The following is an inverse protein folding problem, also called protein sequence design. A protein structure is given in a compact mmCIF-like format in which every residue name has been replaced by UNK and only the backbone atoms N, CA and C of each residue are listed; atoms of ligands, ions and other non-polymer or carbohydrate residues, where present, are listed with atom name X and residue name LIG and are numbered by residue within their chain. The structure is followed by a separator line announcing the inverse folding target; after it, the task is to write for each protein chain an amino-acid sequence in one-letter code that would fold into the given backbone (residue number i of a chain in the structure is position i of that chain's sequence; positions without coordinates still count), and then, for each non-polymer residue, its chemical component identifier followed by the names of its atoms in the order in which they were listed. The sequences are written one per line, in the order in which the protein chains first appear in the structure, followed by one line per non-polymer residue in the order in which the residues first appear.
data_IF_231989584552
#
_entry.id   IF_231989584552
#
_cell.length_a   1.000
_cell.length_b   1.000
_cell.length_c   1.000
_cell.angle_alpha   90.00
_cell.angle_beta   90.00
_cell.angle_gamma   90.00
#
_symmetry.space_group_name_H-M   'P 1'
#
loop_
_entity.id
_entity.type
_entity.pdbx_description
1 polymer ?
#
# COMPACT_ATOMS: atom_id res chain seq x y z
N UNK A 1 -7.56 -1.55 22.86
CA UNK A 1 -7.69 -2.37 21.66
C UNK A 1 -8.06 -1.34 20.70
N UNK A 2 -7.37 -1.34 19.56
CA UNK A 2 -7.44 -0.68 18.11
C UNK A 2 -7.90 -1.47 17.00
N UNK A 3 -8.46 -1.38 16.39
CA UNK A 3 -8.86 -2.18 15.39
C UNK A 3 -9.34 -1.07 13.81
N UNK A 4 -8.39 -1.57 12.83
CA UNK A 4 -8.61 -0.93 11.56
C UNK A 4 -9.95 -1.69 10.57
N UNK A 5 -10.66 -1.11 10.09
CA UNK A 5 -11.44 -2.16 9.00
C UNK A 5 -10.98 -1.24 7.53
N UNK A 6 -10.41 -1.84 6.34
CA UNK A 6 -9.94 -1.62 4.92
C UNK A 6 -10.93 -2.33 3.77
N UNK A 7 -11.45 -0.98 3.77
CA UNK A 7 -12.79 -1.47 2.74
C UNK A 7 -12.35 -1.56 1.63
N UNK A 8 -12.36 -2.22 0.34
CA UNK A 8 -11.37 -2.82 -1.12
C UNK A 8 -12.45 -2.70 -2.30
N UNK A 9 -13.72 -2.51 -1.88
CA UNK A 9 -15.23 -2.75 -3.13
C UNK A 9 -15.14 -1.31 -2.91
N UNK A 10 -16.11 -1.12 -4.05
CA UNK A 10 -16.52 0.16 -5.05
C UNK A 10 -17.24 1.01 -4.39
N UNK A 11 -17.62 0.61 -3.24
CA UNK A 11 -18.57 1.75 -2.23
C UNK A 11 -20.36 1.82 -3.24
N UNK A 12 -20.86 0.76 -4.24
CA UNK A 12 -22.28 0.50 -4.13
C UNK A 12 -23.11 0.38 -3.66
N UNK A 13 -24.04 0.51 -4.01
CA UNK A 13 -25.21 0.91 -2.64
C UNK A 13 -25.85 -0.57 -2.14
N UNK A 14 -25.54 -1.68 -3.23
CA UNK A 14 -25.81 -3.29 -2.97
C UNK A 14 -24.84 -4.02 -2.56
N UNK A 15 -23.99 -3.23 -2.41
CA UNK A 15 -22.60 -4.81 -1.78
C UNK A 15 -22.47 -4.85 -0.43
N UNK A 16 -23.04 -5.92 -0.17
CA UNK A 16 -23.09 -7.03 1.18
C UNK A 16 -22.06 -6.62 2.33
N UNK A 17 -20.83 -6.11 1.58
CA UNK A 17 -19.62 -5.97 2.42
C UNK A 17 -19.86 -4.97 3.52
N UNK A 18 -20.63 -3.98 2.82
CA UNK A 18 -20.65 -2.71 3.69
C UNK A 18 -21.94 -3.09 4.99
N UNK A 19 -22.94 -3.60 4.34
CA UNK A 19 -23.41 -3.98 5.80
C UNK A 19 -22.99 -4.44 6.42
N UNK A 20 -21.75 -6.06 6.14
CA UNK A 20 -20.72 -6.82 7.34
C UNK A 20 -20.13 -6.08 7.95
N UNK A 21 -19.43 -4.78 7.27
CA UNK A 21 -18.46 -4.21 8.37
C UNK A 21 -19.02 -3.46 8.85
N UNK A 22 -20.22 -2.87 8.95
CA UNK A 22 -20.97 -1.88 9.73
C UNK A 22 -21.70 -2.61 11.38
N UNK A 23 -21.93 -4.39 10.72
CA UNK A 23 -22.02 -5.03 12.04
C UNK A 23 -21.10 -5.29 12.56
N UNK A 24 -19.80 -5.63 11.90
CA UNK A 24 -18.65 -5.89 12.80
C UNK A 24 -18.44 -5.12 13.71
N UNK A 25 -18.14 -3.50 12.98
CA UNK A 25 -17.62 -2.26 13.98
C UNK A 25 -18.68 -1.80 15.37
N UNK A 26 -20.17 -2.21 15.14
CA UNK A 26 -21.26 -1.79 15.77
C UNK A 26 -20.62 -2.90 17.09
N UNK A 27 -20.77 -4.34 16.62
CA UNK A 27 -20.59 -4.83 18.03
C UNK A 27 -18.85 -4.77 18.38
N UNK A 28 -17.85 -4.59 18.02
CA UNK A 28 -16.73 -4.14 18.04
C UNK A 28 -16.71 -2.85 19.26
N UNK A 29 -17.50 -1.87 18.67
CA UNK A 29 -17.77 -0.35 19.55
C UNK A 29 -18.61 -0.82 20.66
N UNK A 30 -19.33 -1.66 20.98
CA UNK A 30 -19.93 -2.41 22.19
C UNK A 30 -18.94 -2.99 23.45
N UNK A 31 -18.49 -3.25 22.58
CA UNK A 31 -17.21 -4.54 23.80
C UNK A 31 -16.39 -3.35 23.63
N UNK A 32 -16.24 -1.62 23.64
CA UNK A 32 -15.05 -0.68 23.53
C UNK A 32 -13.82 -1.18 23.15
N UNK A 33 -13.82 -1.37 22.15
CA UNK A 33 -12.64 -1.64 21.00
C UNK A 33 -12.91 -0.28 20.05
N UNK A 34 -11.48 0.79 20.12
CA UNK A 34 -11.36 1.53 19.06
C UNK A 34 -11.41 1.22 17.66
N UNK A 35 -12.15 1.66 16.82
CA UNK A 35 -12.81 0.80 15.61
C UNK A 35 -12.66 2.51 14.94
N UNK A 36 -11.92 2.13 13.60
CA UNK A 36 -11.15 2.97 12.31
C UNK A 36 -11.43 2.08 10.99
N UNK A 37 -12.40 3.19 10.27
CA UNK A 37 -12.75 2.56 8.78
C UNK A 37 -11.69 3.23 7.74
N UNK A 38 -11.55 2.88 6.58
CA UNK A 38 -10.78 3.21 5.75
C UNK A 38 -11.45 2.55 4.36
N UNK A 39 -12.29 3.16 3.64
CA UNK A 39 -12.91 3.10 2.13
C UNK A 39 -11.48 3.77 1.28
N UNK A 40 -10.89 2.74 0.78
CA UNK A 40 -10.03 2.37 -0.35
C UNK A 40 -9.95 3.02 -1.14
N UNK A 41 -11.50 3.04 -1.87
CA UNK A 41 -12.10 3.59 -3.26
C UNK A 41 -11.75 5.49 -2.68
N UNK A 42 -12.06 5.49 -1.87
CA UNK A 42 -12.31 7.60 -1.51
C UNK A 42 -10.77 7.87 -1.44
N UNK A 43 -9.67 6.86 -0.80
CA UNK A 43 -8.50 7.28 -0.50
C UNK A 43 -7.65 7.17 -1.30
N UNK A 44 -8.05 6.65 -3.11
CA UNK A 44 -7.14 5.85 -3.91
C UNK A 44 -6.01 6.90 -4.16
N UNK A 45 -5.44 7.99 -3.65
CA UNK A 45 -4.48 9.10 -3.92
C UNK A 45 -3.90 8.98 -3.17
N UNK A 46 -4.03 8.20 -1.95
CA UNK A 46 -3.26 8.18 -0.41
C UNK A 46 -3.48 6.87 0.05
N UNK A 47 -3.34 6.11 -0.86
CA UNK A 47 -3.51 4.27 -0.56
C UNK A 47 -2.19 4.30 0.23
N UNK A 48 -0.88 4.61 -0.95
CA UNK A 48 0.24 4.48 -0.18
C UNK A 48 0.82 4.78 0.98
N UNK A 49 0.34 5.54 1.41
CA UNK A 49 0.35 6.00 3.06
C UNK A 49 -0.39 5.18 3.81
N UNK A 50 -1.26 4.36 3.92
CA UNK A 50 -2.34 3.86 4.54
C UNK A 50 -1.55 2.69 5.62
N UNK A 51 0.03 2.55 4.31
CA UNK A 51 0.78 1.32 5.50
C UNK A 51 1.28 1.26 6.49
N UNK A 52 0.78 2.86 6.99
CA UNK A 52 1.42 2.92 8.44
C UNK A 52 0.02 3.07 9.37
N UNK A 53 -0.99 3.47 8.96
CA UNK A 53 -2.06 3.22 9.89
C UNK A 53 -1.97 1.59 10.40
N UNK A 54 -1.86 0.76 9.57
CA UNK A 54 -1.81 -0.93 9.96
C UNK A 54 -1.03 -1.03 11.55
N UNK A 55 0.40 -0.58 11.40
CA UNK A 55 0.94 -0.39 12.59
C UNK A 55 0.59 0.37 13.82
N UNK A 56 -0.33 0.83 13.58
CA UNK A 56 -1.18 1.46 14.71
C UNK A 56 -2.38 0.48 15.26
N UNK A 57 -2.65 -0.45 14.82
CA UNK A 57 -4.02 -1.19 15.17
C UNK A 57 -2.92 -2.43 15.72
N UNK A 58 -3.97 -3.14 16.67
CA UNK A 58 -3.85 -4.79 17.24
C UNK A 58 -4.03 -5.46 16.46
N UNK A 59 -5.23 -5.23 15.50
CA UNK A 59 -5.83 -6.03 14.39
C UNK A 59 -6.51 -4.97 13.16
N UNK A 60 -6.13 -5.81 11.97
CA UNK A 60 -6.81 -4.85 10.71
C UNK A 60 -8.08 -6.23 10.29
N UNK A 61 -9.21 -5.46 9.46
CA UNK A 61 -10.34 -5.91 8.91
C UNK A 61 -9.76 -5.78 7.41
N UNK A 62 -9.71 -6.93 6.51
CA UNK A 62 -9.63 -6.39 5.47
C UNK A 62 -10.86 -6.85 4.58
N UNK A 63 -11.47 -6.31 4.55
CA UNK A 63 -13.20 -6.59 4.05
C UNK A 63 -13.06 -5.91 1.90
N UNK A 64 -13.32 -6.92 1.42
CA UNK A 64 -13.90 -7.04 0.25
C UNK A 64 -15.11 -7.41 -0.52
N UNK A 65 -15.48 -7.40 -1.73
CA UNK A 65 -16.37 -8.15 -2.18
C UNK A 65 -15.50 -8.19 -3.51
N UNK A 66 -16.06 -9.39 -3.86
CA UNK A 66 -15.11 -10.13 -5.05
C UNK A 66 -15.89 -9.64 -6.43
N UNK A 67 -14.21 -9.39 -7.12
CA UNK A 67 -14.50 -8.34 -8.41
C UNK A 67 -13.28 -9.03 -9.14
N UNK A 68 -14.09 -9.22 -10.81
CA UNK A 68 -13.41 -10.11 -11.55
C UNK A 68 -12.25 -11.26 -10.80
N UNK A 69 -13.43 -12.27 -9.85
CA UNK A 69 -12.64 -13.39 -9.67
C UNK A 69 -11.41 -12.96 -8.61
N UNK A 70 -10.94 -11.78 -8.27
CA UNK A 70 -10.12 -11.04 -7.31
C UNK A 70 -10.68 -10.52 -6.33
N UNK A 71 -9.66 -9.88 -5.27
CA UNK A 71 -9.68 -8.73 -4.34
C UNK A 71 -10.51 -7.57 -5.06
N UNK A 72 -10.44 -6.91 -5.91
CA UNK A 72 -10.76 -5.98 -6.77
C UNK A 72 -9.26 -5.15 -6.34
N UNK A 73 -8.56 -4.35 -7.58
CA UNK A 73 -7.45 -3.42 -7.77
C UNK A 73 -6.78 -2.47 -6.47
N UNK A 74 -8.16 -1.73 -5.61
CA UNK A 74 -8.12 -0.96 -4.51
C UNK A 74 -7.28 -1.65 -3.44
N UNK A 75 -8.02 -2.90 -2.88
CA UNK A 75 -7.46 -3.91 -1.94
C UNK A 75 -5.83 -4.18 -2.54
N UNK A 76 -5.51 -4.53 -3.47
CA UNK A 76 -4.64 -4.76 -4.25
C UNK A 76 -3.59 -4.34 -4.11
N UNK A 77 -3.57 -2.98 -4.59
CA UNK A 77 -3.04 -1.55 -4.51
C UNK A 77 -2.24 -1.82 -2.70
N UNK A 78 -3.53 -1.58 -1.80
CA UNK A 78 -3.11 -1.31 -0.76
C UNK A 78 -1.92 -2.53 -0.08
N UNK A 79 -2.41 -3.59 -0.26
CA UNK A 79 -1.19 -4.86 -0.26
C UNK A 79 0.10 -4.71 -0.86
N UNK A 80 0.01 -3.85 -1.92
CA UNK A 80 1.37 -3.41 -2.68
C UNK A 80 2.16 -1.98 -1.55
N UNK A 81 1.11 -1.53 -0.93
CA UNK A 81 1.72 -0.72 -0.50
C UNK A 81 2.25 -0.88 0.56
N UNK A 82 1.38 -1.78 1.57
CA UNK A 82 2.07 -2.48 2.51
C UNK A 82 2.95 -3.27 3.08
N UNK A 83 3.21 -3.83 1.73
CA UNK A 83 4.49 -4.67 1.10
C UNK A 83 5.65 -3.94 1.15
N UNK A 84 5.32 -2.63 0.34
CA UNK A 84 6.76 -1.50 -0.27
C UNK A 84 7.41 -0.81 0.93
N UNK A 85 6.28 -0.46 2.02
CA UNK A 85 6.33 0.76 2.72
C UNK A 85 6.23 0.51 4.34
N UNK A 86 5.43 -0.74 4.68
CA UNK A 86 4.88 -1.12 5.49
C UNK A 86 6.29 -1.88 6.49
N UNK A 87 5.87 -1.23 7.91
CA UNK A 87 6.86 -2.18 8.77
C UNK A 87 6.71 -3.33 9.37
N UNK A 88 7.61 -4.32 8.41
CA UNK A 88 7.28 -6.06 8.55
C UNK A 88 7.17 -6.16 9.69
N UNK A 89 7.99 -5.73 11.06
CA UNK A 89 8.46 -6.47 12.34
C UNK A 89 7.05 -5.85 12.96
N UNK A 90 6.43 -4.46 12.72
CA UNK A 90 5.36 -4.65 13.41
C UNK A 90 4.02 -4.86 13.20
N UNK A 91 3.96 -5.04 11.12
CA UNK A 91 2.99 -6.10 10.54
C UNK A 91 2.62 -7.44 11.09
N UNK A 92 4.27 -8.01 11.45
CA UNK A 92 4.34 -9.29 11.95
C UNK A 92 3.38 -9.20 13.65
N UNK A 93 3.29 -8.45 14.05
CA UNK A 93 2.39 -8.23 15.47
C UNK A 93 0.78 -8.59 14.43
N UNK A 94 0.60 -7.78 13.90
CA UNK A 94 -0.95 -7.33 14.15
C UNK A 94 -1.76 -8.43 13.27
N UNK A 95 -3.13 -8.59 13.76
CA UNK A 95 -4.12 -10.01 13.25
C UNK A 95 -4.38 -9.36 11.84
N UNK A 96 -4.83 -10.43 11.14
CA UNK A 96 -5.71 -9.78 9.79
C UNK A 96 -6.87 -10.56 9.72
N UNK A 97 -7.85 -10.17 9.72
CA UNK A 97 -9.29 -10.85 9.25
C UNK A 97 -9.62 -10.36 8.22
N UNK A 98 -9.76 -11.50 7.20
CA UNK A 98 -10.26 -11.88 6.07
C UNK A 98 -12.21 -11.47 5.90
N UNK A 99 -12.80 -10.16 5.01
CA UNK A 99 -13.89 -10.39 4.93
C UNK A 99 -14.01 -10.54 3.67
N UNK A 100 -14.99 -11.39 3.01
CA UNK A 100 -15.00 -11.25 1.41
C UNK A 100 -16.67 -11.58 1.45
N UNK A 101 -17.07 -10.99 0.67
CA UNK A 101 -18.62 -10.72 0.29
C UNK A 101 -18.56 -11.23 -1.24
N UNK A 102 -19.26 -12.40 -2.09
CA UNK A 102 -19.66 -12.46 -3.11
C UNK A 102 -20.97 -12.26 -4.10
N UNK A 103 -20.78 -11.57 -4.68
CA UNK A 103 -22.49 -11.80 -5.33
C UNK A 103 -22.33 -12.70 -7.02
N UNK A 104 -21.55 -13.18 -7.31
CA UNK A 104 -21.16 -14.19 -7.91
C UNK A 104 -20.39 -15.78 -7.51
N UNK A 105 -19.19 -15.44 -7.48
CA UNK A 105 -18.46 -16.64 -7.53
C UNK A 105 -16.46 -15.98 -7.09
N UNK A 106 -16.29 -17.45 -6.35
CA UNK A 106 -14.97 -16.72 -5.93
C UNK A 106 -14.38 -15.77 -4.62
N UNK A 107 -15.31 -16.14 -3.46
CA UNK A 107 -15.14 -15.39 -2.10
C UNK A 107 -14.37 -16.07 -1.46
N UNK A 108 -14.24 -17.55 -1.41
CA UNK A 108 -13.24 -18.52 -0.94
C UNK A 108 -11.59 -18.51 -1.48
N UNK A 109 -11.75 -17.97 -2.68
CA UNK A 109 -10.35 -18.16 -3.71
C UNK A 109 -10.09 -16.61 -3.04
N UNK A 110 -10.48 -15.48 -3.19
CA UNK A 110 -9.87 -14.04 -2.69
C UNK A 110 -9.73 -14.21 -1.17
N UNK A 111 -10.46 -14.63 -0.17
CA UNK A 111 -10.03 -15.05 1.55
C UNK A 111 -8.86 -15.76 1.07
N UNK A 112 -8.51 -17.23 0.40
CA UNK A 112 -7.13 -17.59 0.56
C UNK A 112 -6.17 -16.03 0.10
N UNK A 113 -6.61 -15.70 -1.24
CA UNK A 113 -5.46 -14.85 -1.64
C UNK A 113 -5.09 -13.34 -0.64
N UNK A 114 -6.51 -12.84 -0.13
CA UNK A 114 -5.96 -11.96 0.99
C UNK A 114 -4.93 -12.36 1.89
N UNK A 115 -5.10 -13.73 2.84
CA UNK A 115 -4.40 -14.56 3.61
C UNK A 115 -3.10 -15.17 3.64
N UNK A 116 -2.85 -15.01 1.72
CA UNK A 116 -1.40 -15.23 1.90
C UNK A 116 -1.02 -14.44 1.75
N UNK A 117 -1.62 -12.91 1.08
CA UNK A 117 -0.81 -11.85 0.54
C UNK A 117 -0.33 -11.60 2.24
N UNK A 118 -1.18 -11.61 3.16
CA UNK A 118 -0.81 -10.86 4.51
C UNK A 118 0.31 -11.60 4.93
N UNK A 119 0.24 -13.02 4.99
CA UNK A 119 1.35 -14.00 5.55
C UNK A 119 2.65 -14.11 4.68
N UNK A 120 2.65 -13.41 3.45
CA UNK A 120 3.71 -12.89 2.26
C UNK A 120 4.44 -11.76 2.99
N UNK A 121 3.72 -10.62 3.64
CA UNK A 121 4.10 -9.31 4.49
C UNK A 121 4.62 -9.58 5.48
N UNK A 122 4.40 -10.59 5.94
CA UNK A 122 5.19 -11.10 7.45
C UNK A 122 3.48 -11.22 8.46
N UNK A 123 2.47 -10.94 8.04
CA UNK A 123 1.54 -10.47 9.25
C UNK A 123 0.31 -11.81 9.44
N UNK A 124 0.21 -11.78 10.52
CA UNK A 124 -0.55 -13.31 11.32
C UNK A 124 -2.51 -12.78 10.86
N UNK A 125 -2.64 -13.88 10.11
CA UNK A 125 -3.61 -14.46 9.38
C UNK A 125 -4.66 -15.01 10.56
N UNK A 126 -6.04 -14.38 10.90
CA UNK A 126 -6.90 -15.35 11.44
C UNK A 126 -7.87 -15.91 10.88
N UNK A 127 -9.06 -16.50 11.21
CA UNK A 127 -10.13 -16.81 10.52
C UNK A 127 -10.94 -15.68 9.45
N UNK A 128 -11.57 -16.51 8.91
CA UNK A 128 -12.21 -15.41 7.46
C UNK A 128 -13.45 -15.53 7.70
N UNK A 129 -14.04 -14.60 7.37
CA UNK A 129 -16.09 -14.57 7.34
C UNK A 129 -16.45 -14.79 5.32
N UNK A 130 -16.40 -15.62 5.21
CA UNK A 130 -16.72 -15.58 3.96
C UNK A 130 -18.16 -15.91 3.21
N UNK A 131 -19.30 -15.25 2.14
CA UNK A 131 -20.34 -15.61 2.46
C UNK A 131 -20.90 -15.17 0.16
N UNK A 132 -21.48 -16.34 -0.20
CA UNK A 132 -21.92 -15.92 -1.31
C UNK A 132 -23.42 -14.87 -1.31
N UNK A 133 -23.85 -14.22 -1.68
CA UNK A 133 -25.17 -13.09 -1.76
C UNK A 133 -25.41 -13.09 -2.52
N UNK A 134 -26.83 -13.48 -2.88
CA UNK A 134 -27.72 -13.39 -4.37
C UNK A 134 -28.33 -11.97 -4.07
N UNK A 135 -28.92 -11.99 -2.78
CA UNK A 135 -30.08 -11.26 -2.61
C UNK A 135 -29.34 -10.42 -1.18
N UNK A 136 -28.84 -9.17 -1.43
CA UNK A 136 -28.68 -8.59 -0.20
C UNK A 136 -30.06 -7.86 0.70
N UNK A 137 -30.87 -7.76 0.14
CA UNK A 137 -31.81 -7.28 1.11
C UNK A 137 -32.09 -8.53 2.04
N UNK A 138 -32.33 -9.76 1.39
CA UNK A 138 -32.68 -11.12 1.91
C UNK A 138 -31.64 -11.50 2.89
N UNK A 139 -30.23 -10.87 2.87
CA UNK A 139 -28.84 -11.50 3.63
C UNK A 139 -29.23 -10.40 5.14
N UNK A 140 -29.42 -9.16 4.70
CA UNK A 140 -29.64 -8.30 5.82
C UNK A 140 -30.00 -8.41 6.80
N UNK A 141 -31.63 -9.25 6.26
CA UNK A 141 -32.77 -8.74 7.30
C UNK A 141 -33.24 -10.67 8.15
N UNK A 142 -32.14 -11.34 7.40
CA UNK A 142 -31.33 -12.80 7.90
C UNK A 142 -30.72 -12.50 9.71
N UNK A 143 -31.75 -12.99 10.46
CA UNK A 143 -31.24 -13.24 11.80
C UNK A 143 -30.19 -14.04 12.20
N UNK A 144 -30.10 -15.24 11.05
CA UNK A 144 -29.04 -16.16 11.56
C UNK A 144 -27.84 -15.90 10.97
N UNK A 145 -28.00 -14.87 10.09
CA UNK A 145 -26.68 -14.34 8.88
C UNK A 145 -26.37 -13.23 10.08
N UNK A 146 -26.89 -12.32 10.47
CA UNK A 146 -26.13 -11.28 11.43
C UNK A 146 -25.89 -11.63 12.76
N UNK A 147 -26.76 -12.78 13.25
CA UNK A 147 -26.01 -13.87 14.33
C UNK A 147 -24.70 -14.70 14.08
N UNK A 148 -24.45 -14.89 12.53
CA UNK A 148 -23.16 -14.94 12.56
C UNK A 148 -22.41 -13.93 12.51
N UNK A 149 -22.79 -13.10 11.76
CA UNK A 149 -21.50 -11.74 11.85
C UNK A 149 -21.11 -11.34 13.42
N UNK A 150 -22.04 -11.36 13.71
CA UNK A 150 -22.10 -10.80 15.42
C UNK A 150 -20.89 -11.84 16.43
N UNK A 151 -20.99 -12.75 16.16
CA UNK A 151 -20.53 -14.30 16.15
C UNK A 151 -18.81 -13.90 15.65
N UNK A 152 -18.93 -13.35 14.46
CA UNK A 152 -17.42 -13.31 14.13
C UNK A 152 -17.07 -12.12 14.75
N UNK A 153 -17.44 -11.20 14.94
CA UNK A 153 -17.18 -9.71 15.43
C UNK A 153 -16.59 -9.97 17.11
N UNK A 154 -17.27 -10.85 17.83
CA UNK A 154 -16.73 -11.31 19.17
C UNK A 154 -15.88 -12.42 18.92
N UNK A 155 -15.23 -13.42 18.13
CA UNK A 155 -13.93 -13.77 17.54
C UNK A 155 -13.07 -12.99 17.56
N UNK A 156 -13.30 -11.79 16.45
CA UNK A 156 -11.96 -10.56 16.41
C UNK A 156 -11.77 -10.44 17.96
N UNK A 157 -12.64 -9.71 18.68
CA UNK A 157 -12.07 -9.20 20.01
C UNK A 157 -11.47 -10.55 20.52
N UNK A 158 -11.81 -11.61 20.90
CA UNK A 158 -11.49 -12.35 21.75
C UNK A 158 -10.21 -13.06 20.90
N UNK A 159 -9.85 -12.67 20.23
CA UNK A 159 -8.38 -13.63 19.23
C UNK A 159 -7.37 -12.15 19.34
N UNK A 160 -7.71 -11.42 19.28
CA UNK A 160 -6.87 -10.17 19.97
C UNK A 160 -6.45 -9.61 21.27
N UNK A 161 -7.86 -9.80 22.22
CA UNK A 161 -7.69 -9.55 23.73
C UNK A 161 -6.63 -10.58 24.44
N UNK A 162 -6.91 -11.86 23.77
CA UNK A 162 -6.21 -13.11 24.29
C UNK A 162 -4.79 -13.70 23.90
N UNK A 163 -4.42 -12.74 22.64
CA UNK A 163 -3.09 -12.98 21.93
C UNK A 163 -3.09 -13.83 21.08
N UNK A 164 -4.14 -14.49 20.86
CA UNK A 164 -4.50 -16.19 20.52
C UNK A 164 -2.95 -16.50 19.53
N UNK A 165 -2.24 -17.41 19.40
CA UNK A 165 -0.99 -17.96 18.89
C UNK A 165 -1.78 -19.39 17.61
N UNK A 166 -1.76 -19.21 16.59
CA UNK A 166 -2.11 -20.28 15.45
C UNK A 166 -0.63 -21.21 16.12
N UNK A 167 -1.08 -22.68 15.57
CA UNK A 167 -0.31 -23.71 15.72
C UNK A 167 0.36 -22.82 14.05
N UNK A 168 1.95 -23.56 14.02
CA UNK A 168 2.41 -23.32 12.66
C UNK A 168 2.10 -24.32 11.63
N UNK A 169 2.00 -23.50 10.46
CA UNK A 169 1.80 -24.83 9.74
C UNK A 169 2.56 -25.04 8.41
N UNK A 170 2.57 -26.01 7.71
CA UNK A 170 3.46 -26.70 7.02
C UNK A 170 3.40 -25.25 5.26
N UNK A 171 2.81 -24.54 5.70
CA UNK A 171 2.54 -23.68 4.24
C UNK A 171 3.18 -22.64 5.04
N UNK A 172 3.44 -21.84 5.92
CA UNK A 172 4.27 -21.16 6.58
C UNK A 172 5.78 -21.50 6.50
N UNK A 173 5.95 -22.30 6.97
CA UNK A 173 7.23 -22.82 6.96
C UNK A 173 7.91 -22.81 5.61
N UNK A 174 7.04 -23.19 4.50
CA UNK A 174 7.38 -23.70 3.07
C UNK A 174 7.70 -21.78 2.73
N UNK A 175 6.67 -21.05 2.98
CA UNK A 175 6.63 -19.67 2.78
C UNK A 175 7.63 -18.92 2.90
N UNK A 176 8.02 -19.49 4.08
CA UNK A 176 9.46 -18.33 5.17
C UNK A 176 10.69 -18.64 4.31
N UNK A 177 10.67 -19.69 4.13
CA UNK A 177 12.10 -20.66 3.38
C UNK A 177 11.71 -20.13 1.50
N UNK A 178 10.65 -20.10 0.81
CA UNK A 178 10.43 -19.31 -0.56
C UNK A 178 11.09 -18.30 -0.62
N UNK A 179 10.46 -17.39 0.57
CA UNK A 179 10.93 -15.82 0.34
C UNK A 179 12.62 -16.05 0.97
N UNK A 180 12.91 -16.44 1.68
CA UNK A 180 14.31 -16.01 1.98
C UNK A 180 15.21 -16.88 0.81
N UNK A 181 14.86 -17.50 -0.25
CA UNK A 181 15.49 -18.85 -1.37
C UNK A 181 15.37 -17.26 -2.50
N UNK A 182 14.16 -17.15 -2.38
CA UNK A 182 14.13 -15.64 -3.84
C UNK A 182 14.57 -14.32 -3.25
N UNK A 183 14.09 -14.40 -2.04
CA UNK A 183 15.48 -12.92 -1.69
C UNK A 183 17.57 -13.09 -1.74
N UNK A 184 17.44 -14.04 -1.43
CA UNK A 184 19.03 -14.70 -1.16
C UNK A 184 19.21 -15.21 -2.81
N UNK A 185 19.34 -14.34 -3.75
CA UNK A 185 19.75 -14.25 -5.43
C UNK A 185 21.22 -15.41 -4.72
N UNK A 186 21.74 -16.27 -5.62
CA UNK A 186 22.61 -17.29 -5.69
C UNK A 186 23.64 -15.97 -5.93
N UNK A 187 25.23 -16.37 -5.73
CA UNK A 187 25.87 -15.41 -5.72
C UNK A 187 26.10 -15.49 -7.92
N UNK A 188 26.19 -16.26 -8.41
CA UNK A 188 25.90 -16.13 -10.58
C UNK A 188 24.54 -15.11 -10.62
N UNK A 189 23.69 -15.82 -10.22
CA UNK A 189 22.03 -14.59 -10.44
C UNK A 189 22.41 -12.91 -10.02
N UNK A 190 23.29 -13.09 -8.72
CA UNK A 190 23.33 -11.40 -8.39
C UNK A 190 24.72 -10.90 -9.16
N UNK A 191 25.61 -11.69 -9.50
CA UNK A 191 26.63 -11.25 -10.35
C UNK A 191 25.64 -10.96 -11.46
N UNK A 192 25.00 -11.95 -12.25
CA UNK A 192 24.16 -11.25 -13.78
C UNK A 192 23.88 -10.24 -13.89
N UNK A 193 22.61 -9.90 -12.16
CA UNK A 193 22.22 -8.93 -12.13
C UNK A 193 22.78 -7.89 -11.90
N UNK A 194 23.41 -7.98 -11.63
CA UNK A 194 24.73 -6.78 -11.49
C UNK A 194 25.29 -6.48 -12.79
N UNK A 195 25.66 -7.11 -13.56
CA UNK A 195 26.08 -7.03 -15.20
C UNK A 195 25.12 -6.37 -15.74
N UNK A 196 23.66 -6.77 -15.97
CA UNK A 196 22.63 -6.39 -16.32
C UNK A 196 22.18 -4.97 -15.87
N UNK A 197 22.78 -4.46 -14.87
CA UNK A 197 22.11 -3.09 -14.33
C UNK A 197 23.55 -2.29 -14.45
N UNK A 198 24.73 -2.91 -14.48
CA UNK A 198 25.82 -2.38 -14.91
C UNK A 198 26.49 -1.60 -16.71
N UNK A 199 25.56 -2.98 -17.60
CA UNK A 199 25.57 -2.86 -18.84
C UNK A 199 24.87 -1.96 -19.69
N UNK A 200 23.46 -1.78 -18.63
CA UNK A 200 22.41 -0.55 -19.17
C UNK A 200 22.94 0.55 -19.06
N UNK A 201 23.20 1.33 -20.24
CA UNK A 201 24.03 2.56 -20.32
C UNK A 201 23.08 3.43 -20.04
N UNK A 202 21.48 3.37 -20.43
CA UNK A 202 20.57 3.78 -19.88
C UNK A 202 20.45 4.22 -18.14
N UNK A 203 20.63 2.76 -17.58
CA UNK A 203 20.77 2.96 -16.47
C UNK A 203 21.63 3.45 -15.53
N UNK A 204 22.88 3.72 -15.80
CA UNK A 204 24.36 4.28 -15.72
C UNK A 204 23.97 5.78 -16.07
N UNK A 205 23.61 5.86 -17.12
CA UNK A 205 23.26 7.47 -17.33
C UNK A 205 22.27 8.41 -16.50
N UNK A 206 21.12 7.48 -16.41
CA UNK A 206 20.17 8.58 -14.92
C UNK A 206 21.00 8.06 -13.65
N UNK A 207 21.46 7.02 -13.50
CA UNK A 207 22.40 7.19 -11.64
C UNK A 207 23.12 8.30 -11.62
N UNK A 208 24.30 8.39 -12.94
CA UNK A 208 25.00 9.73 -12.47
C UNK A 208 24.09 11.49 -12.77
N UNK A 209 22.81 11.00 -13.76
CA UNK A 209 22.14 12.38 -13.37
C UNK A 209 21.66 12.83 -12.29
N UNK A 210 21.04 11.61 -11.20
CA UNK A 210 20.37 12.07 -10.09
C UNK A 210 21.48 12.40 -9.12
N UNK A 211 22.88 11.59 -9.56
CA UNK A 211 24.04 12.07 -8.38
C UNK A 211 24.52 13.04 -8.75
N UNK A 212 24.09 13.92 -10.13
CA UNK A 212 24.93 15.00 -10.29
C UNK A 212 23.80 16.27 -9.52
N UNK A 213 23.10 15.76 -10.19
CA UNK A 213 21.33 16.64 -9.43
C UNK A 213 21.15 16.85 -8.04
N UNK A 214 21.74 15.53 -7.00
CA UNK A 214 21.57 15.51 -5.84
C UNK A 214 22.84 16.33 -5.07
N UNK A 215 24.07 16.35 -6.05
CA UNK A 215 24.68 17.14 -5.63
C UNK A 215 24.90 18.59 -6.06
N UNK A 216 24.26 18.92 -7.14
CA UNK A 216 23.76 20.60 -7.27
C UNK A 216 22.97 21.26 -5.97
N UNK A 217 22.01 19.68 -5.92
CA UNK A 217 20.98 20.79 -4.44
C UNK A 217 21.55 20.54 -3.36
N UNK A 218 22.81 19.68 -2.75
CA UNK A 218 23.54 19.90 -1.88
C UNK A 218 24.32 21.19 -1.47
N UNK A 219 24.70 21.36 -2.98
CA UNK A 219 25.44 23.09 -3.13
C UNK A 219 24.44 23.90 -2.78
N UNK A 220 23.45 23.90 -3.13
CA UNK A 220 22.69 25.06 -3.35
C UNK A 220 21.94 25.20 -1.93
N UNK A 221 21.92 23.77 -1.09
CA UNK A 221 21.21 23.88 0.61
C UNK A 221 22.39 24.95 1.54
N UNK A 222 23.95 24.64 0.61
CA UNK A 222 24.69 24.55 2.01
C UNK A 222 25.20 26.31 1.32
N UNK A 223 24.78 27.05 -0.14
CA UNK A 223 25.34 28.54 0.06
C UNK A 223 24.60 29.56 0.05
N UNK A 224 23.57 29.27 1.20
CA UNK A 224 22.16 29.93 1.95
C UNK A 224 23.08 31.52 2.03
N UNK A 225 24.09 31.46 2.47
CA UNK A 225 24.79 33.07 2.79
C UNK A 225 25.80 34.17 1.58
N UNK A 226 25.61 33.67 0.10
CA UNK A 226 26.26 34.52 -0.26
C UNK A 226 24.99 34.57 -1.92
N UNK A 227 24.82 35.26 -2.38
CA UNK A 227 23.85 35.84 -3.29
C UNK A 227 22.67 35.40 -4.05
N UNK A 228 22.31 37.02 -4.52
CA UNK A 228 20.67 37.07 -4.60
C UNK A 228 20.47 35.69 -5.95
N UNK A 229 19.01 35.73 -6.56
CA UNK A 229 18.26 34.72 -6.90
C UNK A 229 18.59 34.38 -8.25
N UNK A 230 19.29 34.92 -8.92
CA UNK A 230 20.10 35.17 -10.36
C UNK A 230 21.20 34.47 -10.69
N UNK A 231 22.03 34.14 -9.57
CA UNK A 231 23.05 33.28 -9.05
C UNK A 231 22.99 31.79 -9.57
N UNK A 232 21.67 31.57 -8.67
CA UNK A 232 21.26 29.85 -8.42
C UNK A 232 20.34 29.25 -10.23
N UNK A 233 20.01 30.70 -10.67
CA UNK A 233 18.95 30.65 -12.20
C UNK A 233 20.30 30.26 -12.95
N UNK A 234 21.30 30.88 -13.24
CA UNK A 234 22.75 30.63 -14.25
C UNK A 234 23.40 29.95 -14.10
N UNK A 235 23.36 29.10 -12.51
CA UNK A 235 24.19 28.02 -11.97
C UNK A 235 23.78 26.52 -12.61
N UNK A 236 22.41 26.38 -12.58
CA UNK A 236 21.42 25.53 -12.76
C UNK A 236 21.21 25.34 -14.72
N UNK A 237 21.40 26.64 -15.26
CA UNK A 237 21.37 27.07 -16.43
C UNK A 237 22.70 26.05 -17.42
N UNK A 238 23.61 26.58 -16.74
CA UNK A 238 24.78 26.15 -16.91
C UNK A 238 25.19 24.65 -17.16
N UNK A 239 24.41 23.83 -16.22
CA UNK A 239 24.88 22.44 -16.13
C UNK A 239 23.25 21.74 -16.91
N UNK A 240 22.36 22.25 -16.49
CA UNK A 240 21.31 21.35 -17.35
C UNK A 240 21.66 21.49 -19.09
N UNK A 241 22.38 22.74 -19.51
CA UNK A 241 22.48 22.92 -20.84
C UNK A 241 23.25 22.34 -21.87
N UNK A 242 23.92 21.56 -20.89
CA UNK A 242 25.12 20.51 -21.08
C UNK A 242 24.77 19.25 -21.34
N UNK A 243 23.91 18.94 -21.08
CA UNK A 243 23.75 17.22 -21.11
C UNK A 243 21.83 16.92 -21.30
N UNK A 244 20.73 18.50 -21.39
CA UNK A 244 19.78 17.68 -21.87
C UNK A 244 19.15 17.22 -23.24
N UNK A 245 19.03 15.81 -22.95
CA UNK A 245 17.96 15.50 -24.37
C UNK A 245 16.66 15.09 -24.19
N UNK A 246 16.32 15.70 -23.61
CA UNK A 246 14.74 15.01 -22.80
C UNK A 246 13.93 16.57 -23.70
N UNK A 247 12.61 16.87 -24.79
CA UNK A 247 11.42 17.54 -24.97
C UNK A 247 10.83 17.17 -24.14
N UNK A 248 10.60 18.28 -22.64
CA UNK A 248 9.57 18.15 -21.62
C UNK A 248 9.70 19.73 -21.25
N UNK A 249 8.66 20.07 -20.67
CA UNK A 249 8.48 21.37 -20.12
C UNK A 249 8.17 20.98 -18.58
N UNK A 250 8.92 21.46 -17.68
CA UNK A 250 8.62 21.30 -16.25
C UNK A 250 8.22 22.78 -15.55
N UNK A 251 7.52 22.96 -14.57
CA UNK A 251 7.14 23.94 -13.65
C UNK A 251 7.71 23.95 -12.66
N UNK A 252 8.87 24.41 -12.40
CA UNK A 252 9.38 24.62 -10.49
C UNK A 252 8.39 25.86 -9.94
N UNK A 253 7.83 25.68 -8.69
CA UNK A 253 7.82 26.61 -7.87
C UNK A 253 8.19 26.42 -6.36
N UNK A 254 8.62 27.65 -6.49
CA UNK A 254 9.71 27.84 -5.42
C UNK A 254 8.14 28.45 -4.07
N UNK A 255 7.50 27.72 -3.23
CA UNK A 255 7.11 28.02 -1.77
C UNK A 255 7.18 29.43 -1.75
N UNK A 256 8.49 29.46 -0.96
CA UNK A 256 8.97 30.21 0.21
C UNK A 256 8.97 31.51 -0.57
N UNK A 257 8.51 32.00 -1.55
CA UNK A 257 8.93 33.58 -2.38
C UNK A 257 7.57 33.56 -3.31
N UNK A 258 6.56 32.41 -3.48
CA UNK A 258 5.80 32.90 -4.54
C UNK A 258 5.94 33.02 -6.29
N UNK A 259 7.46 32.23 -6.42
CA UNK A 259 7.46 32.27 -7.64
C UNK A 259 7.10 31.20 -8.62
N UNK A 260 6.90 31.27 -10.02
CA UNK A 260 7.31 30.52 -10.70
C UNK A 260 8.24 30.45 -11.48
N UNK A 261 8.83 29.24 -12.05
CA UNK A 261 10.19 29.58 -12.50
C UNK A 261 9.36 28.17 -13.89
N UNK A 262 9.17 28.54 -15.10
CA UNK A 262 8.80 27.59 -16.15
C UNK A 262 10.24 27.18 -17.09
N UNK A 263 10.35 26.00 -16.97
CA UNK A 263 11.55 25.11 -17.90
C UNK A 263 11.15 24.74 -18.61
N UNK A 264 12.08 25.02 -20.21
CA UNK A 264 11.21 24.90 -21.37
C UNK A 264 12.73 23.74 -21.73
N UNK A 265 12.41 22.65 -21.96
CA UNK A 265 13.79 21.98 -22.70
C UNK A 265 13.22 21.44 -23.82
N UNK A 266 13.44 22.03 -25.00
CA UNK A 266 13.41 21.61 -26.22
C UNK A 266 14.27 21.90 -27.16
N UNK A 267 15.02 20.64 -28.50
CA UNK A 267 15.73 20.35 -28.81
C UNK A 267 17.22 20.95 -28.65
N UNK A 268 17.39 20.54 -27.15
CA UNK A 268 18.42 20.46 -26.46
C UNK A 268 19.20 21.82 -25.95
N UNK A 269 18.14 22.37 -25.87
CA UNK A 269 18.42 23.93 -25.12
C UNK A 269 17.16 23.94 -24.28
N UNK A 270 17.24 24.61 -23.31
CA UNK A 270 16.81 24.36 -22.11
C UNK A 270 16.81 26.46 -21.75
N UNK A 271 15.03 26.68 -21.41
CA UNK A 271 14.78 28.09 -21.56
C UNK A 271 14.28 28.25 -20.07
N UNK A 272 14.33 29.39 -19.60
CA UNK A 272 13.67 29.66 -18.18
C UNK A 272 12.87 31.01 -18.55
N UNK A 273 11.87 31.37 -18.00
CA UNK A 273 10.79 32.26 -17.98
C UNK A 273 10.45 32.40 -16.50
#
# INVERSE_FOLDING_TARGET
MKVNIYYGGRGMVDDPTIFVMGKIQEVLEELNVNVTRYNLYEMKNTITTLSQTVTEADAVVLATTVEWLGMGGYMQSFLDSCWLYGDKDQIGKVYMFPVVMAKTYGEREVSLALANSWEIIGGRVAPALNAYVDDTTEFEFNSDYVGIIENYAETIYRTVSQKRKGLPTSSQAIKNNVIKDTINFTPQESEQLSKYASDDEFVQTQKKDIESLASIYKELLTDEKNGGDHYYIDSFMQHVNSQCRVNSSYMLTITDKNKNILIDAAGGRVNVS
#
